data_IF_209705851807
#
_entry.id   IF_209705851807
#
_cell.length_a   1.000
_cell.length_b   1.000
_cell.length_c   1.000
_cell.angle_alpha   90.00
_cell.angle_beta   90.00
_cell.angle_gamma   90.00
#
_symmetry.space_group_name_H-M   'P 1'
#
loop_
_entity.id
_entity.type
_entity.pdbx_description
1 polymer ?
#
# COMPACT_ATOMS: atom_id res chain seq x y z
N UNK A 1 -43.40 -11.99 -52.17
CA UNK A 1 -43.87 -12.26 -50.86
C UNK A 1 -42.37 -13.15 -50.40
N UNK A 2 -41.41 -12.32 -49.36
CA UNK A 2 -40.04 -12.94 -49.19
C UNK A 2 -40.25 -12.90 -47.80
N UNK A 3 -40.28 -14.20 -46.62
CA UNK A 3 -40.29 -14.17 -45.52
C UNK A 3 -39.11 -14.94 -44.93
N UNK A 4 -37.84 -14.32 -44.41
CA UNK A 4 -37.18 -15.26 -44.27
C UNK A 4 -37.35 -15.35 -42.61
N UNK A 5 -37.64 -16.62 -41.58
CA UNK A 5 -37.45 -15.94 -40.20
C UNK A 5 -36.02 -16.45 -39.48
N UNK A 6 -35.79 -15.42 -38.86
CA UNK A 6 -34.75 -15.16 -37.93
C UNK A 6 -34.79 -16.17 -36.80
N UNK A 7 -33.06 -16.48 -37.19
CA UNK A 7 -31.71 -17.10 -36.35
C UNK A 7 -31.75 -16.65 -34.77
N UNK A 8 -32.06 -16.90 -33.79
CA UNK A 8 -31.92 -15.20 -32.66
C UNK A 8 -31.36 -15.99 -31.51
N UNK A 9 -30.13 -15.39 -31.13
CA UNK A 9 -29.62 -15.63 -30.09
C UNK A 9 -28.94 -17.16 -29.79
N UNK A 10 -27.27 -16.80 -29.69
CA UNK A 10 -26.16 -17.78 -29.02
C UNK A 10 -26.50 -17.50 -27.16
N UNK A 11 -25.81 -18.70 -26.44
CA UNK A 11 -25.59 -18.96 -25.20
C UNK A 11 -24.45 -17.72 -25.13
N UNK A 12 -24.58 -16.88 -24.42
CA UNK A 12 -23.68 -16.09 -23.54
C UNK A 12 -23.60 -17.01 -21.75
N UNK A 13 -22.98 -17.65 -21.81
CA UNK A 13 -22.84 -18.20 -20.33
C UNK A 13 -21.62 -17.24 -19.73
N UNK A 14 -22.07 -16.97 -18.54
CA UNK A 14 -20.98 -16.79 -17.11
C UNK A 14 -19.45 -16.41 -17.54
N UNK A 15 -19.58 -15.08 -16.84
CA UNK A 15 -18.23 -14.71 -16.53
C UNK A 15 -18.65 -13.97 -14.65
N UNK A 16 -18.39 -14.55 -13.96
CA UNK A 16 -18.44 -14.14 -12.76
C UNK A 16 -16.74 -13.57 -12.54
N UNK A 17 -16.67 -12.25 -12.84
CA UNK A 17 -15.75 -11.15 -12.86
C UNK A 17 -15.45 -11.16 -10.99
N UNK A 18 -15.20 -12.18 -10.09
CA UNK A 18 -14.51 -12.61 -9.14
C UNK A 18 -13.24 -11.12 -9.10
N UNK A 19 -13.80 -10.15 -8.57
CA UNK A 19 -12.77 -9.16 -8.42
C UNK A 19 -11.66 -9.41 -7.06
N UNK A 20 -10.61 -10.52 -7.19
CA UNK A 20 -9.16 -10.90 -6.68
C UNK A 20 -8.69 -9.38 -6.36
N UNK A 21 -9.36 -8.88 -5.42
CA UNK A 21 -8.00 -7.50 -5.13
C UNK A 21 -7.05 -8.48 -4.53
N UNK A 22 -6.11 -8.35 -4.97
CA UNK A 22 -4.80 -8.47 -5.03
C UNK A 22 -4.24 -7.71 -3.47
N UNK A 23 -3.50 -8.36 -2.50
CA UNK A 23 -3.29 -8.03 -1.08
C UNK A 23 -2.57 -6.66 -1.57
N UNK A 24 -2.57 -5.90 -1.93
CA UNK A 24 -1.67 -4.68 -2.12
C UNK A 24 -1.83 -3.97 -0.90
N UNK A 25 -0.23 -3.52 -0.21
CA UNK A 25 -0.30 -2.97 1.18
C UNK A 25 -0.93 -2.00 1.00
N UNK A 26 -1.70 -1.77 2.03
CA UNK A 26 -3.11 -0.67 2.08
C UNK A 26 -1.89 0.71 2.64
N UNK A 27 -2.30 1.64 2.65
CA UNK A 27 -1.43 2.83 2.73
C UNK A 27 -2.09 3.15 4.60
N UNK A 28 -1.28 3.83 5.34
CA UNK A 28 -2.32 4.35 6.70
C UNK A 28 -2.99 4.87 6.81
N UNK A 29 -4.11 4.62 7.68
CA UNK A 29 -5.23 5.43 7.71
C UNK A 29 -4.90 6.55 8.48
N UNK A 30 -5.43 8.09 8.42
CA UNK A 30 -4.67 9.29 8.43
C UNK A 30 -4.64 9.31 10.06
N UNK A 31 -5.00 8.84 10.92
CA UNK A 31 -4.65 8.92 12.49
C UNK A 31 -2.98 7.82 13.01
N UNK A 32 -3.04 6.41 12.14
CA UNK A 32 -1.75 6.26 11.87
C UNK A 32 -0.29 6.94 11.28
N UNK A 33 -1.05 7.27 10.14
CA UNK A 33 -0.47 8.23 9.32
C UNK A 33 0.57 9.39 9.94
N UNK A 34 -0.12 10.46 10.98
CA UNK A 34 -0.04 11.32 11.78
C UNK A 34 1.53 10.81 12.92
N UNK A 35 0.94 9.44 13.80
CA UNK A 35 2.10 8.85 14.61
C UNK A 35 3.28 8.24 14.05
N UNK A 36 2.92 7.22 12.53
CA UNK A 36 4.32 7.64 12.03
C UNK A 36 5.09 8.77 11.78
N UNK A 37 4.62 9.87 10.91
CA UNK A 37 5.39 11.08 10.86
C UNK A 37 6.08 11.76 12.17
N UNK A 38 4.98 11.60 13.54
CA UNK A 38 5.43 12.00 14.62
C UNK A 38 7.00 10.88 15.17
N UNK A 39 6.93 9.62 14.85
CA UNK A 39 7.67 8.85 15.14
C UNK A 39 9.07 9.34 14.16
N UNK A 40 8.99 9.00 12.99
CA UNK A 40 9.90 9.86 12.18
C UNK A 40 10.94 11.07 12.48
N UNK A 41 10.19 11.90 13.00
CA UNK A 41 10.23 13.39 13.30
C UNK A 41 11.65 13.07 14.71
N UNK A 42 10.72 12.41 15.26
CA UNK A 42 11.48 12.48 16.81
C UNK A 42 12.53 11.74 16.87
N UNK A 43 12.93 10.74 15.88
CA UNK A 43 14.04 9.98 15.63
C UNK A 43 14.93 10.71 14.37
N UNK A 44 14.81 11.33 14.39
CA UNK A 44 16.02 12.46 13.19
C UNK A 44 15.47 12.33 11.94
N UNK A 45 14.47 12.33 11.41
CA UNK A 45 14.12 12.57 10.04
C UNK A 45 13.13 13.75 9.55
N UNK A 46 14.16 14.27 8.15
CA UNK A 46 13.66 15.27 8.13
C UNK A 46 12.91 15.06 7.03
N UNK A 47 12.24 14.41 6.12
CA UNK A 47 11.63 13.76 4.94
C UNK A 47 11.95 12.35 4.43
N UNK A 48 10.41 11.82 3.80
CA UNK A 48 10.18 10.38 3.59
C UNK A 48 9.58 10.32 2.73
N UNK A 49 9.41 9.17 1.89
CA UNK A 49 8.47 8.79 0.75
C UNK A 49 7.66 8.00 1.11
N UNK A 50 7.18 7.04 0.58
CA UNK A 50 5.93 5.94 0.70
C UNK A 50 5.82 5.80 2.27
N UNK A 51 5.08 5.51 2.71
CA UNK A 51 4.46 4.69 3.82
C UNK A 51 3.60 3.76 3.81
N UNK A 52 4.32 2.63 3.61
CA UNK A 52 3.13 1.34 3.75
C UNK A 52 3.16 0.53 4.43
N UNK A 53 1.90 -0.63 4.69
CA UNK A 53 1.94 -1.70 5.45
C UNK A 53 2.76 -2.67 5.40
N UNK A 54 3.34 -3.37 6.23
CA UNK A 54 4.65 -4.65 5.95
C UNK A 54 3.17 -6.04 5.46
N UNK A 55 4.03 -6.48 4.61
CA UNK A 55 3.70 -7.65 3.79
C UNK A 55 2.78 -8.85 5.22
N UNK A 56 3.46 -8.60 6.26
CA UNK A 56 2.97 -9.41 7.18
C UNK A 56 2.19 -8.75 8.38
N UNK A 57 1.57 -7.56 7.86
CA UNK A 57 0.65 -6.70 8.77
C UNK A 57 1.43 -5.99 9.98
N UNK A 58 2.60 -6.64 10.53
CA UNK A 58 2.98 -6.43 12.13
C UNK A 58 3.80 -5.02 11.85
N UNK A 59 4.02 -4.46 11.04
CA UNK A 59 5.08 -2.84 11.28
C UNK A 59 4.38 -2.39 10.13
N UNK A 60 4.47 -0.66 9.86
CA UNK A 60 5.02 0.02 8.92
C UNK A 60 6.37 -0.19 8.01
N UNK A 61 6.07 0.30 6.93
CA UNK A 61 7.93 0.45 5.96
C UNK A 61 7.23 2.23 5.60
N UNK A 62 9.04 2.65 5.87
CA UNK A 62 8.98 4.03 5.26
C UNK A 62 9.62 3.72 4.11
N UNK A 63 9.55 4.16 2.80
CA UNK A 63 10.85 4.77 2.13
C UNK A 63 11.63 5.70 1.83
N UNK A 64 12.69 5.63 2.06
CA UNK A 64 13.27 6.95 1.48
C UNK A 64 13.42 8.26 2.43
N UNK A 65 13.60 7.24 3.34
CA UNK A 65 13.44 8.43 4.87
C UNK A 65 14.41 8.70 5.05
N UNK A 66 14.67 10.66 4.54
CA UNK A 66 16.11 11.43 5.14
C UNK A 66 16.04 11.84 6.38
N UNK A 67 17.37 11.32 6.85
CA UNK A 67 17.86 11.84 8.10
C UNK A 67 18.91 12.92 7.89
N UNK A 68 19.22 13.51 9.06
CA UNK A 68 20.02 14.58 9.03
C UNK A 68 21.47 14.92 8.47
N UNK A 69 21.98 13.62 8.51
CA UNK A 69 23.22 13.60 7.67
C UNK A 69 22.93 13.03 6.39
N UNK A 70 21.72 13.83 5.70
CA UNK A 70 21.43 13.46 4.15
C UNK A 70 21.50 11.83 3.37
N UNK A 71 21.53 11.06 4.29
CA UNK A 71 20.99 9.98 3.58
C UNK A 71 19.62 8.93 3.87
N UNK A 72 19.46 8.09 2.90
CA UNK A 72 18.08 7.83 2.83
C UNK A 72 18.39 6.41 3.52
N UNK A 73 17.04 6.15 4.35
CA UNK A 73 16.59 4.78 4.53
C UNK A 73 15.12 4.37 4.66
N UNK A 74 15.39 2.92 4.29
CA UNK A 74 14.07 2.25 4.90
C UNK A 74 14.24 2.02 6.04
N UNK A 75 12.63 2.27 6.55
CA UNK A 75 12.82 2.61 8.04
C UNK A 75 11.71 1.57 8.48
N UNK A 76 11.53 0.81 9.65
CA UNK A 76 10.36 -0.41 9.99
C UNK A 76 10.10 0.29 11.32
N UNK A 77 8.23 0.96 11.59
CA UNK A 77 8.18 1.11 12.78
C UNK A 77 7.25 -0.13 12.94
N UNK A 78 7.40 -0.25 14.14
CA UNK A 78 6.38 -1.26 15.25
C UNK A 78 4.75 -0.67 14.65
N UNK A 79 3.76 -1.48 15.39
CA UNK A 79 2.70 -1.26 15.28
C UNK A 79 2.35 0.29 17.02
N UNK A 80 3.42 0.00 17.07
CA UNK A 80 3.29 0.74 19.06
C UNK A 80 4.21 2.45 18.28
N UNK A 81 4.20 2.51 17.23
CA UNK A 81 4.93 3.83 16.71
C UNK A 81 5.98 3.86 17.16
N UNK A 82 6.86 3.08 17.19
CA UNK A 82 8.08 3.31 17.32
C UNK A 82 9.17 2.92 16.29
N UNK A 83 10.24 3.64 16.06
CA UNK A 83 11.28 2.63 14.93
C UNK A 83 12.30 1.61 15.57
N UNK A 84 11.66 0.56 14.67
CA UNK A 84 12.54 -0.33 15.01
C UNK A 84 13.52 -1.03 14.15
N UNK A 85 14.23 -0.16 13.26
CA UNK A 85 15.06 -0.87 12.30
C UNK A 85 15.20 0.17 11.46
N UNK A 86 16.49 0.73 10.89
CA UNK A 86 16.76 1.66 9.97
C UNK A 86 17.92 0.79 8.91
N UNK A 87 17.44 0.78 7.91
CA UNK A 87 18.10 -0.03 6.41
C UNK A 87 18.36 0.89 6.07
N UNK A 88 20.15 1.28 5.76
CA UNK A 88 20.51 2.44 4.37
C UNK A 88 20.02 1.88 3.11
N UNK A 89 19.45 2.76 2.30
CA UNK A 89 18.29 2.68 0.69
C UNK A 89 19.85 2.85 0.00
#
# INVERSE_FOLDING_TARGET
MWKAPTLAAALTGLVLAGAAHADQPEPPEAEDRVRIVEALIADGFISWGDIETAEDGEAWVVERATADDEQDYAVEIDRSFRVARRLLD
#
